data_IF_723306616576
#
_entry.id   IF_723306616576
#
_cell.length_a   1.000
_cell.length_b   1.000
_cell.length_c   1.000
_cell.angle_alpha   90.00
_cell.angle_beta   90.00
_cell.angle_gamma   90.00
#
_symmetry.space_group_name_H-M   'P 1'
#
loop_
_entity.id
_entity.type
_entity.pdbx_description
1 polymer ?
#
# COMPACT_ATOMS: atom_id res chain seq x y z
N UNK A 1 21.87 42.78 30.87
CA UNK A 1 21.44 41.63 31.55
C UNK A 1 20.34 41.46 30.84
N UNK A 2 20.12 40.77 30.15
CA UNK A 2 20.42 39.44 29.65
C UNK A 2 19.74 38.42 30.54
N UNK A 3 18.23 37.88 30.42
CA UNK A 3 18.44 36.34 29.15
C UNK A 3 17.30 36.64 28.40
N UNK A 4 17.99 36.31 26.87
CA UNK A 4 17.11 35.83 25.69
C UNK A 4 15.96 34.45 26.64
N UNK A 5 14.85 34.19 26.48
CA UNK A 5 14.74 32.48 26.93
C UNK A 5 14.31 32.19 25.33
N UNK A 6 16.07 31.66 25.20
CA UNK A 6 16.62 30.40 24.79
C UNK A 6 15.54 28.94 25.02
N UNK A 7 14.44 28.69 24.73
CA UNK A 7 13.82 27.39 24.53
C UNK A 7 15.24 26.45 24.18
N UNK A 8 15.57 25.54 25.29
CA UNK A 8 16.20 24.59 24.57
C UNK A 8 15.95 23.39 23.60
N UNK A 9 16.96 23.33 22.54
CA UNK A 9 16.81 22.46 21.45
C UNK A 9 15.70 21.00 22.25
N UNK A 10 16.25 20.76 23.51
CA UNK A 10 15.69 19.51 24.04
C UNK A 10 14.39 19.61 24.25
N UNK A 11 13.45 20.69 24.70
CA UNK A 11 12.30 21.03 25.04
C UNK A 11 11.14 20.55 23.56
N UNK A 12 12.10 21.50 22.15
CA UNK A 12 11.43 21.42 21.25
C UNK A 12 10.91 20.02 20.45
N UNK A 13 12.55 19.25 20.93
CA UNK A 13 12.30 17.87 20.49
C UNK A 13 11.71 17.01 21.73
N UNK A 14 10.70 17.28 22.62
CA UNK A 14 10.24 16.36 23.13
C UNK A 14 8.65 16.62 22.49
N UNK A 15 8.13 17.80 22.53
CA UNK A 15 7.14 18.54 22.01
C UNK A 15 6.58 17.48 20.80
N UNK A 16 7.95 18.01 19.77
CA UNK A 16 7.45 16.79 18.31
C UNK A 16 7.57 15.71 18.44
N UNK A 17 8.20 14.86 19.50
CA UNK A 17 7.96 13.68 19.66
C UNK A 17 6.87 13.16 20.32
N UNK A 18 5.87 14.03 21.23
CA UNK A 18 4.72 13.71 21.59
C UNK A 18 3.53 13.66 20.43
N UNK A 19 3.64 14.83 19.45
CA UNK A 19 3.30 15.36 18.34
C UNK A 19 3.18 13.55 17.86
N UNK A 20 3.91 13.35 17.32
CA UNK A 20 4.47 12.46 16.58
C UNK A 20 3.95 11.21 16.23
N UNK A 21 4.33 10.60 18.32
CA UNK A 21 3.66 9.73 19.02
C UNK A 21 1.79 9.73 18.80
N UNK A 22 1.11 11.18 18.94
CA UNK A 22 -0.49 11.11 19.21
C UNK A 22 -0.51 10.75 17.48
N UNK A 23 0.34 11.42 16.57
CA UNK A 23 -0.47 11.34 15.16
C UNK A 23 -0.30 9.67 14.81
N UNK A 24 0.77 8.74 15.21
CA UNK A 24 0.69 7.74 15.24
C UNK A 24 -0.20 6.63 15.42
N UNK A 25 -1.07 7.08 16.57
CA UNK A 25 -1.83 6.39 17.40
C UNK A 25 -3.10 7.08 16.81
N UNK A 26 -3.76 8.11 16.13
CA UNK A 26 -4.48 8.03 15.39
C UNK A 26 -4.87 7.66 13.71
N UNK A 27 -4.15 7.33 13.40
CA UNK A 27 -3.93 6.32 12.13
C UNK A 27 -4.94 4.90 12.83
N UNK A 28 -6.18 4.95 12.49
CA UNK A 28 -7.40 4.22 12.34
C UNK A 28 -6.50 2.99 11.78
N UNK A 29 -5.91 1.80 12.72
CA UNK A 29 -5.72 0.47 12.14
C UNK A 29 -6.74 -0.26 11.65
N UNK A 30 -7.31 0.05 10.11
CA UNK A 30 -7.86 -0.70 9.29
C UNK A 30 -7.72 -0.91 7.90
N UNK A 31 -6.38 -0.65 7.48
CA UNK A 31 -6.06 -1.00 6.42
C UNK A 31 -4.38 -1.91 6.28
N UNK A 32 -4.03 -1.79 7.59
CA UNK A 32 -2.72 -3.01 7.84
C UNK A 32 -3.25 -4.37 7.69
N UNK A 33 -3.88 -5.26 7.15
CA UNK A 33 -3.54 -6.63 7.15
C UNK A 33 -1.75 -6.74 6.67
N UNK A 34 -1.11 -6.59 7.46
CA UNK A 34 0.71 -7.09 7.47
C UNK A 34 0.40 -8.76 7.41
N UNK A 35 -0.02 -8.98 6.28
CA UNK A 35 0.29 -10.63 5.93
C UNK A 35 1.97 -11.08 6.58
N UNK A 36 2.14 -11.91 7.30
CA UNK A 36 3.25 -12.17 8.49
C UNK A 36 4.01 -12.77 7.03
N UNK A 37 3.55 -13.31 6.20
CA UNK A 37 4.19 -13.56 4.69
C UNK A 37 5.19 -12.69 4.11
N UNK A 38 5.38 -11.88 4.67
CA UNK A 38 6.47 -11.03 3.62
C UNK A 38 6.05 -10.16 2.12
N UNK A 39 6.71 -9.41 1.72
CA UNK A 39 6.36 -8.81 0.69
C UNK A 39 6.44 -9.92 -0.85
N UNK A 40 4.92 -9.94 -0.77
CA UNK A 40 5.06 -10.62 -2.53
C UNK A 40 5.80 -10.00 -3.37
N UNK A 41 7.11 -10.81 -4.18
CA UNK A 41 7.51 -10.22 -5.29
C UNK A 41 6.58 -9.52 -6.43
N UNK A 42 6.78 -8.38 -6.95
CA UNK A 42 6.17 -7.60 -8.35
C UNK A 42 6.52 -8.46 -8.99
N UNK A 43 7.30 -9.12 -9.71
CA UNK A 43 7.03 -10.17 -10.81
C UNK A 43 6.08 -11.25 -10.39
N UNK A 44 6.25 -11.66 -9.66
CA UNK A 44 4.71 -12.87 -9.21
C UNK A 44 3.29 -12.64 -9.42
N UNK A 45 3.21 -10.80 -8.61
CA UNK A 45 2.00 -10.46 -9.21
C UNK A 45 1.71 -9.75 -10.65
N UNK A 46 2.95 -9.83 -11.48
CA UNK A 46 2.67 -9.35 -13.05
C UNK A 46 2.41 -10.45 -13.56
N UNK A 47 2.63 -11.80 -12.99
CA UNK A 47 2.79 -12.89 -13.87
C UNK A 47 1.21 -13.65 -13.69
N UNK A 48 0.77 -13.48 -12.48
CA UNK A 48 -0.64 -13.48 -11.71
C UNK A 48 -1.77 -13.18 -12.86
N UNK A 49 -1.39 -11.23 -12.94
CA UNK A 49 -2.16 -10.71 -13.86
C UNK A 49 -2.15 -11.15 -15.27
N UNK A 50 -1.46 -11.59 -15.73
CA UNK A 50 -1.20 -12.44 -17.19
C UNK A 50 -2.08 -13.81 -17.18
N UNK A 51 -1.64 -14.61 -16.38
CA UNK A 51 -2.36 -15.46 -16.02
C UNK A 51 -4.14 -15.75 -15.82
N UNK A 52 -4.31 -14.35 -15.19
CA UNK A 52 -5.70 -14.30 -14.88
C UNK A 52 -6.34 -13.82 -16.46
N UNK A 53 -5.58 -12.79 -16.82
CA UNK A 53 -6.32 -12.10 -17.74
C UNK A 53 -6.63 -13.37 -19.21
N UNK A 54 -5.55 -14.56 -18.95
CA UNK A 54 -5.74 -16.18 -20.12
C UNK A 54 -6.96 -16.66 -19.76
N UNK A 55 -6.65 -16.58 -18.27
CA UNK A 55 -7.75 -17.67 -17.99
C UNK A 55 -9.18 -17.09 -18.32
N UNK A 56 -9.87 -15.84 -17.96
CA UNK A 56 -11.09 -15.07 -18.07
C UNK A 56 -11.10 -15.05 -19.89
N UNK A 57 -10.27 -14.58 -20.59
CA UNK A 57 -10.42 -15.10 -22.08
C UNK A 57 -11.05 -16.06 -22.43
N UNK A 58 -10.45 -17.62 -22.14
CA UNK A 58 -11.05 -18.83 -22.87
C UNK A 58 -12.07 -19.38 -21.88
N UNK A 59 -12.46 -18.54 -20.63
CA UNK A 59 -13.68 -18.89 -19.90
C UNK A 59 -15.13 -18.02 -20.26
N UNK A 60 -14.20 -16.87 -20.82
CA UNK A 60 -15.88 -15.97 -21.94
C UNK A 60 -16.14 -16.44 -23.20
N UNK A 61 -14.92 -17.14 -23.49
CA UNK A 61 -14.92 -17.86 -25.20
C UNK A 61 -15.45 -18.95 -24.89
N UNK A 62 -15.71 -20.30 -24.16
CA UNK A 62 -16.17 -21.28 -24.33
C UNK A 62 -17.09 -21.72 -23.31
N UNK A 63 -17.74 -20.70 -22.23
CA UNK A 63 -18.44 -21.36 -21.16
C UNK A 63 -19.69 -20.51 -21.78
N UNK A 64 -20.96 -21.43 -21.77
CA UNK A 64 -22.34 -21.33 -22.36
C UNK A 64 -22.95 -20.10 -21.71
N UNK A 65 -22.90 -20.19 -20.40
CA UNK A 65 -23.53 -19.02 -19.45
C UNK A 65 -22.13 -17.39 -18.82
N UNK A 66 -22.11 -16.85 -20.65
CA UNK A 66 -21.56 -15.59 -20.24
C UNK A 66 -21.80 -15.03 -19.37
N UNK A 67 -22.86 -14.48 -18.51
CA UNK A 67 -23.40 -13.95 -17.33
C UNK A 67 -22.35 -14.16 -16.29
N UNK A 68 -23.00 -15.73 -15.83
CA UNK A 68 -22.38 -16.21 -14.89
C UNK A 68 -20.90 -16.17 -14.55
N UNK A 69 -20.09 -16.36 -15.97
CA UNK A 69 -18.63 -16.26 -15.17
C UNK A 69 -18.37 -14.76 -15.44
N UNK A 70 -18.80 -13.67 -16.10
CA UNK A 70 -18.72 -12.28 -15.76
C UNK A 70 -18.60 -12.32 -14.53
N UNK A 71 -20.07 -12.30 -13.90
CA UNK A 71 -19.58 -11.81 -12.27
C UNK A 71 -19.11 -12.56 -11.60
N UNK A 72 -18.81 -13.67 -11.57
CA UNK A 72 -17.29 -14.61 -10.98
C UNK A 72 -15.97 -13.47 -11.40
N UNK A 73 -15.56 -13.85 -12.43
CA UNK A 73 -14.60 -12.91 -12.72
C UNK A 73 -14.22 -11.32 -12.28
N UNK A 74 -15.43 -10.27 -12.59
CA UNK A 74 -15.64 -9.07 -11.89
C UNK A 74 -15.45 -9.31 -10.76
N UNK A 75 -15.92 -10.41 -9.50
CA UNK A 75 -15.95 -10.24 -8.41
C UNK A 75 -14.14 -10.44 -8.27
N UNK A 76 -13.51 -11.33 -8.79
CA UNK A 76 -12.43 -11.66 -8.05
C UNK A 76 -11.08 -10.31 -8.84
N UNK A 77 -11.91 -9.78 -10.09
CA UNK A 77 -11.23 -8.74 -9.83
C UNK A 77 -11.45 -7.59 -9.14
N UNK A 78 -12.63 -7.63 -8.28
CA UNK A 78 -12.85 -6.49 -7.03
C UNK A 78 -11.88 -7.22 -5.96
N UNK A 79 -12.24 -8.50 -5.46
CA UNK A 79 -11.41 -9.19 -4.14
C UNK A 79 -9.50 -8.85 -4.38
N UNK A 80 -9.60 -9.62 -5.84
CA UNK A 80 -7.76 -10.21 -6.02
C UNK A 80 -7.34 -8.78 -6.51
N UNK A 81 -7.41 -8.67 -8.08
CA UNK A 81 -6.58 -8.11 -8.85
C UNK A 81 -6.64 -6.17 -8.15
N UNK A 82 -7.72 -6.24 -7.28
CA UNK A 82 -7.41 -4.86 -7.19
C UNK A 82 -6.63 -4.90 -5.81
N UNK A 83 -6.79 -5.58 -4.89
CA UNK A 83 -5.90 -5.77 -3.65
C UNK A 83 -4.05 -5.77 -3.98
N UNK A 84 -3.87 -6.56 -5.07
CA UNK A 84 -2.86 -7.05 -6.11
C UNK A 84 -2.21 -5.95 -6.26
N UNK A 85 -3.21 -4.78 -7.09
CA UNK A 85 -2.80 -3.31 -7.97
C UNK A 85 -2.19 -2.28 -6.84
N UNK A 86 -3.17 -2.12 -5.41
CA UNK A 86 -2.82 -1.37 -4.29
C UNK A 86 -1.00 -2.13 -3.85
N UNK A 87 -0.79 -3.06 -3.67
CA UNK A 87 0.17 -3.59 -3.36
C UNK A 87 1.26 -2.54 -4.09
N UNK A 88 1.38 -3.20 -5.67
CA UNK A 88 2.27 -2.78 -6.76
C UNK A 88 2.63 -0.82 -6.62
N UNK A 89 1.48 -0.28 -6.35
CA UNK A 89 1.51 1.25 -6.26
C UNK A 89 2.09 1.35 -5.53
N UNK A 90 1.84 0.92 -3.75
CA UNK A 90 2.63 1.40 -2.41
C UNK A 90 4.00 1.22 -2.76
N UNK A 91 4.58 -0.21 -3.81
CA UNK A 91 5.73 -0.50 -3.88
C UNK A 91 6.49 0.29 -5.17
N UNK A 92 5.33 1.42 -5.87
CA UNK A 92 6.39 1.99 -6.95
C UNK A 92 6.13 3.55 -6.61
N UNK A 93 5.54 3.59 -4.96
CA UNK A 93 6.06 4.86 -4.64
C UNK A 93 7.61 4.69 -3.65
N UNK A 94 7.92 5.64 -4.24
CA UNK A 94 9.89 6.15 -4.15
C UNK A 94 9.33 6.75 -2.20
N UNK A 95 9.90 5.29 -1.25
CA UNK A 95 10.03 6.15 -0.55
C UNK A 95 10.23 7.32 0.05
N UNK A 96 9.58 8.11 0.58
CA UNK A 96 9.75 9.38 0.79
C UNK A 96 11.14 10.11 1.61
N UNK A 97 10.81 9.27 2.55
CA UNK A 97 12.45 8.45 3.27
C UNK A 97 13.73 8.56 2.40
N UNK A 98 13.66 7.97 1.51
CA UNK A 98 14.48 7.89 0.20
C UNK A 98 15.55 9.08 -0.89
N UNK A 99 14.12 9.72 -0.78
CA UNK A 99 14.32 11.01 -1.43
C UNK A 99 14.59 12.15 -0.29
N UNK A 100 14.32 11.79 0.93
CA UNK A 100 14.56 13.06 2.10
C UNK A 100 16.38 13.07 2.21
N UNK A 101 16.68 11.80 2.30
CA UNK A 101 18.05 11.36 2.23
C UNK A 101 19.07 11.65 1.19
N UNK A 102 18.97 12.17 0.17
CA UNK A 102 19.92 12.11 -1.38
C UNK A 102 19.40 13.34 -1.60
N UNK A 103 19.75 14.62 -0.50
CA UNK A 103 19.73 16.14 -0.91
C UNK A 103 21.56 16.61 -1.55
N UNK A 104 21.58 16.94 -2.36
CA UNK A 104 22.88 17.45 -2.60
C UNK A 104 23.97 17.86 -1.55
#
# INVERSE_FOLDING_TARGET
MGHEDELTTDELQEILNEEHQETQRNVSPSEQEEDERGPIPTSAIKDLFKKWENVRAMVLEWHPNQADVSRVGDLYNDKAINYLRKILKKSEEPSTLGMFFNGP
#
